data_IF_085816236904
#
_entry.id   IF_085816236904
#
_cell.length_a   1.000
_cell.length_b   1.000
_cell.length_c   1.000
_cell.angle_alpha   90.00
_cell.angle_beta   90.00
_cell.angle_gamma   90.00
#
_symmetry.space_group_name_H-M   'P 1'
#
loop_
_entity.id
_entity.type
_entity.pdbx_description
1 polymer ?
#
# COMPACT_ATOMS: atom_id res chain seq x y z
N UNK A 1 -16.66 36.17 -25.91
CA UNK A 1 -17.70 34.83 -25.51
C UNK A 1 -16.30 33.83 -24.66
N UNK A 2 -17.22 34.35 -23.59
CA UNK A 2 -16.67 33.82 -22.09
C UNK A 2 -16.20 32.25 -22.20
N UNK A 3 -15.13 31.35 -22.07
CA UNK A 3 -15.02 30.50 -21.36
C UNK A 3 -15.23 30.59 -20.14
N UNK A 4 -16.59 30.54 -19.50
CA UNK A 4 -17.06 30.22 -18.51
C UNK A 4 -16.99 28.17 -18.48
N UNK A 5 -16.66 28.23 -17.02
CA UNK A 5 -16.90 26.50 -16.65
C UNK A 5 -15.58 25.73 -17.03
N UNK A 6 -14.55 26.47 -16.58
CA UNK A 6 -13.49 25.00 -16.20
C UNK A 6 -13.30 25.15 -14.82
N UNK A 7 -14.60 24.25 -14.47
CA UNK A 7 -14.28 24.04 -12.77
C UNK A 7 -13.11 23.09 -13.07
N UNK A 8 -12.00 22.79 -12.99
CA UNK A 8 -11.33 22.14 -12.87
C UNK A 8 -11.47 20.68 -12.49
N UNK A 9 -12.13 19.71 -13.10
CA UNK A 9 -12.00 18.25 -12.67
C UNK A 9 -10.21 18.26 -12.83
N UNK A 10 -10.16 17.35 -11.41
CA UNK A 10 -8.93 17.49 -11.76
C UNK A 10 -8.23 16.52 -12.93
N UNK A 11 -7.47 16.84 -13.70
CA UNK A 11 -7.00 15.91 -15.28
C UNK A 11 -6.40 14.41 -14.49
N UNK A 12 -7.54 13.59 -14.74
CA UNK A 12 -7.15 12.18 -13.88
C UNK A 12 -5.52 11.82 -14.63
N UNK A 13 -4.63 11.48 -13.68
CA UNK A 13 -3.42 11.25 -14.19
C UNK A 13 -3.59 9.66 -14.73
N UNK A 14 -2.66 9.73 -15.54
CA UNK A 14 -3.16 7.92 -16.47
C UNK A 14 -2.33 7.26 -15.13
N UNK A 15 -3.58 6.03 -15.28
CA UNK A 15 -3.19 4.68 -13.87
C UNK A 15 -4.14 5.62 -12.44
N UNK A 16 -4.19 6.41 -12.50
CA UNK A 16 -4.67 7.06 -11.44
C UNK A 16 -5.84 6.17 -10.74
N UNK A 17 -6.71 5.54 -11.46
CA UNK A 17 -7.80 4.30 -10.81
C UNK A 17 -7.29 3.07 -10.40
N UNK A 18 -6.64 2.61 -10.99
CA UNK A 18 -5.51 1.77 -10.80
C UNK A 18 -4.44 2.04 -9.53
N UNK A 19 -4.20 2.87 -8.90
CA UNK A 19 -2.76 3.60 -8.46
C UNK A 19 -4.38 3.91 -6.60
N UNK A 20 -5.57 4.13 -7.13
CA UNK A 20 -6.42 4.02 -5.74
C UNK A 20 -7.06 2.78 -5.65
N UNK A 21 -7.39 1.55 -6.79
CA UNK A 21 -7.67 0.47 -6.57
C UNK A 21 -6.44 -0.33 -5.45
N UNK A 22 -5.29 -0.16 -5.93
CA UNK A 22 -4.16 -0.81 -5.28
C UNK A 22 -3.62 -0.35 -3.88
N UNK A 23 -4.16 1.16 -3.52
CA UNK A 23 -4.25 1.13 -1.92
C UNK A 23 -5.04 0.79 -0.95
N UNK A 24 -6.60 1.20 -2.21
CA UNK A 24 -8.13 0.66 -1.43
C UNK A 24 -7.88 -0.56 -1.12
N UNK A 25 -7.01 -1.56 -2.01
CA UNK A 25 -7.02 -3.42 -1.74
C UNK A 25 -5.91 -3.64 -0.21
N UNK A 26 -5.16 -2.70 -0.33
CA UNK A 26 -3.98 -2.82 0.59
C UNK A 26 -4.63 -2.85 2.04
N UNK A 27 -5.99 -1.73 2.06
CA UNK A 27 -6.42 -1.20 3.40
C UNK A 27 -7.49 -2.31 3.82
N UNK A 28 -8.23 -2.77 2.56
CA UNK A 28 -9.16 -4.16 2.22
C UNK A 28 -8.58 -5.19 3.16
N UNK A 29 -7.27 -5.19 3.02
CA UNK A 29 -6.35 -6.45 3.21
C UNK A 29 -6.15 -6.54 4.96
N UNK A 30 -6.23 -5.74 5.60
CA UNK A 30 -5.69 -4.80 6.71
C UNK A 30 -6.53 -5.66 7.21
N UNK A 31 -8.01 -4.41 6.98
CA UNK A 31 -9.43 -4.28 7.77
C UNK A 31 -10.21 -4.76 7.68
N UNK A 32 -10.36 -5.69 6.58
CA UNK A 32 -11.60 -6.51 6.07
C UNK A 32 -11.50 -7.80 5.58
N UNK A 33 -10.37 -8.26 4.71
CA UNK A 33 -10.20 -9.57 3.90
C UNK A 33 -8.75 -9.60 4.11
N UNK A 34 -8.49 -10.44 5.15
CA UNK A 34 -6.52 -10.62 5.92
C UNK A 34 -6.21 -11.73 4.36
N UNK A 35 -5.67 -11.60 3.43
CA UNK A 35 -5.10 -12.65 2.58
C UNK A 35 -5.61 -12.85 1.29
N UNK A 36 -6.74 -12.27 0.95
CA UNK A 36 -7.10 -12.58 -0.24
C UNK A 36 -7.21 -11.05 -0.62
N UNK A 37 -7.02 -10.04 0.23
CA UNK A 37 -6.97 -8.53 -0.81
C UNK A 37 -5.18 -8.50 -0.85
N UNK A 38 -4.55 -9.38 -0.34
CA UNK A 38 -3.46 -9.38 -0.81
C UNK A 38 -3.27 -10.57 -2.33
N UNK A 39 -3.92 -11.74 -2.49
CA UNK A 39 -3.86 -12.25 -3.64
C UNK A 39 -4.44 -11.42 -4.64
N UNK A 40 -5.31 -10.65 -4.46
CA UNK A 40 -6.05 -9.55 -5.51
C UNK A 40 -4.86 -8.86 -6.14
N UNK A 41 -4.16 -7.90 -5.16
CA UNK A 41 -3.03 -6.84 -5.20
C UNK A 41 -1.78 -7.80 -6.22
N UNK A 42 -1.78 -9.38 -5.38
CA UNK A 42 -0.85 -9.99 -6.37
C UNK A 42 -0.98 -9.99 -7.68
N UNK A 43 -2.07 -10.71 -8.23
CA UNK A 43 -2.92 -10.88 -9.29
C UNK A 43 -3.04 -9.94 -10.47
N UNK A 44 -3.29 -8.76 -9.70
CA UNK A 44 -3.27 -7.22 -10.42
C UNK A 44 -1.92 -6.84 -10.30
N UNK A 45 -0.83 -6.87 -10.03
CA UNK A 45 0.27 -6.75 -9.86
C UNK A 45 1.28 -7.51 -10.81
N UNK A 46 1.16 -8.82 -11.41
CA UNK A 46 1.55 -10.00 -12.06
C UNK A 46 0.81 -9.11 -13.71
N UNK A 47 -0.73 -8.93 -13.59
CA UNK A 47 -1.27 -8.56 -14.92
C UNK A 47 -0.76 -7.28 -15.11
N UNK A 48 -0.60 -6.31 -14.22
CA UNK A 48 -0.40 -5.05 -14.85
C UNK A 48 1.02 -4.13 -14.94
N UNK A 49 2.00 -4.94 -13.93
CA UNK A 49 3.52 -4.85 -14.06
C UNK A 49 4.37 -4.24 -15.21
N UNK A 50 3.81 -4.95 -16.45
CA UNK A 50 4.83 -4.60 -17.60
C UNK A 50 3.97 -3.27 -18.40
N UNK A 51 3.06 -3.09 -18.09
CA UNK A 51 2.04 -2.50 -18.72
C UNK A 51 1.34 -0.92 -18.42
N UNK A 52 1.23 -0.84 -16.79
CA UNK A 52 0.70 0.04 -16.69
C UNK A 52 1.69 1.48 -15.96
N UNK A 53 0.77 2.78 -16.27
CA UNK A 53 1.37 3.89 -16.23
C UNK A 53 2.28 3.93 -15.01
N UNK A 54 3.13 5.39 -15.15
CA UNK A 54 4.23 4.91 -14.15
C UNK A 54 3.99 5.19 -12.39
N UNK A 55 2.32 6.43 -12.62
CA UNK A 55 1.90 6.28 -11.10
C UNK A 55 1.14 4.84 -10.62
N UNK A 56 0.49 4.20 -11.68
CA UNK A 56 -0.11 2.60 -10.66
C UNK A 56 0.45 1.41 -10.73
N UNK A 57 1.88 1.90 -11.84
CA UNK A 57 3.09 0.45 -11.22
C UNK A 57 3.50 0.80 -10.29
N UNK A 58 3.83 2.16 -9.99
CA UNK A 58 4.46 2.87 -8.44
C UNK A 58 3.57 1.77 -7.28
N UNK A 59 2.53 2.40 -6.99
CA UNK A 59 1.13 2.38 -5.81
C UNK A 59 0.98 0.68 -6.00
N UNK A 60 0.59 0.21 -6.97
CA UNK A 60 0.74 -1.32 -7.28
C UNK A 60 1.86 -2.36 -7.01
N UNK A 61 2.82 -1.64 -7.16
CA UNK A 61 4.28 -2.38 -6.86
C UNK A 61 4.31 -2.30 -5.23
N UNK A 62 4.39 -1.23 -4.29
CA UNK A 62 4.49 -0.88 -3.20
C UNK A 62 3.38 -1.65 -2.26
N UNK A 63 2.14 -1.18 -2.63
CA UNK A 63 1.09 -1.93 -1.70
C UNK A 63 1.24 -3.27 -2.00
N UNK A 64 1.79 -4.34 -3.17
CA UNK A 64 1.83 -5.21 -2.93
C UNK A 64 3.02 -5.74 -1.72
N UNK A 65 4.01 -5.23 -1.95
CA UNK A 65 5.32 -5.33 -1.25
C UNK A 65 5.09 -5.07 0.26
N UNK A 66 4.82 -4.19 0.29
CA UNK A 66 4.05 -3.85 2.18
C UNK A 66 3.16 -4.49 2.40
N UNK A 67 1.79 -5.24 1.58
CA UNK A 67 1.36 -6.28 2.05
C UNK A 67 1.75 -7.03 2.24
N UNK A 68 2.61 -7.81 2.01
CA UNK A 68 3.46 -8.79 2.19
C UNK A 68 4.47 -9.10 3.09
N UNK A 69 5.26 -7.99 3.14
CA UNK A 69 5.95 -7.44 4.35
C UNK A 69 5.42 -7.30 5.35
N UNK A 70 4.27 -6.78 6.04
CA UNK A 70 3.59 -6.45 6.63
C UNK A 70 2.96 -7.73 7.41
N UNK A 71 2.28 -8.43 6.82
CA UNK A 71 1.81 -9.89 6.47
C UNK A 71 2.94 -10.54 7.51
N UNK A 72 4.31 -10.88 6.85
CA UNK A 72 4.93 -11.79 7.24
C UNK A 72 5.81 -11.19 9.11
N UNK A 73 5.86 -9.59 9.10
CA UNK A 73 5.98 -8.85 10.01
C UNK A 73 5.17 -9.43 10.96
N UNK A 74 3.84 -9.66 11.21
CA UNK A 74 2.50 -9.34 11.89
C UNK A 74 2.52 -10.44 12.32
N UNK A 75 3.21 -12.08 11.29
CA UNK A 75 2.57 -13.58 11.78
C UNK A 75 4.15 -13.87 11.99
N UNK A 76 5.27 -13.41 11.91
CA UNK A 76 6.38 -14.10 12.37
C UNK A 76 6.92 -13.51 14.11
N UNK A 77 6.31 -12.07 13.76
CA UNK A 77 6.60 -11.88 15.14
C UNK A 77 5.37 -12.46 16.13
N UNK A 78 4.47 -12.39 15.99
CA UNK A 78 3.58 -13.47 16.26
C UNK A 78 4.07 -14.93 16.85
N UNK A 79 4.25 -15.02 15.88
CA UNK A 79 4.47 -16.76 15.78
C UNK A 79 5.79 -16.90 16.73
N UNK A 80 6.72 -15.40 17.01
CA UNK A 80 8.27 -15.75 18.06
C UNK A 80 7.97 -15.59 18.83
N UNK A 81 6.51 -14.81 19.53
CA UNK A 81 6.18 -14.20 20.82
C UNK A 81 5.79 -15.64 21.28
N UNK A 82 4.65 -16.34 20.75
CA UNK A 82 4.15 -17.76 21.11
C UNK A 82 5.21 -18.74 21.13
N UNK A 83 6.45 -18.66 20.34
CA UNK A 83 7.63 -19.68 20.66
C UNK A 83 8.11 -19.84 21.58
N UNK A 84 8.37 -18.39 22.28
CA UNK A 84 9.44 -17.89 23.08
C UNK A 84 8.45 -17.92 24.66
N UNK A 85 7.45 -17.87 24.63
CA UNK A 85 6.38 -17.38 25.72
C UNK A 85 5.37 -18.27 25.77
N UNK A 86 5.23 -19.53 24.77
CA UNK A 86 3.69 -19.97 25.10
C UNK A 86 2.18 -19.41 25.23
N UNK A 87 1.69 -20.61 24.80
CA UNK A 87 0.17 -20.02 24.61
C UNK A 87 -0.71 -19.70 26.02
N UNK A 88 -0.30 -20.47 26.82
CA UNK A 88 -0.35 -20.16 28.37
C UNK A 88 0.04 -18.91 29.13
N UNK A 89 0.95 -18.47 28.88
CA UNK A 89 1.32 -17.19 29.61
C UNK A 89 0.35 -16.23 29.16
N UNK A 90 0.01 -15.22 30.32
CA UNK A 90 -0.92 -14.08 29.99
C UNK A 90 0.06 -13.12 29.41
N UNK A 91 1.44 -13.06 29.83
CA UNK A 91 2.29 -12.37 29.17
C UNK A 91 1.99 -12.36 27.93
N UNK A 92 2.20 -13.61 27.14
CA UNK A 92 2.35 -13.48 25.68
C UNK A 92 0.76 -12.93 25.02
N UNK A 93 -0.11 -12.81 25.74
CA UNK A 93 -1.28 -12.21 24.96
C UNK A 93 -1.20 -10.55 25.28
N UNK A 94 -0.52 -10.13 26.37
CA UNK A 94 -0.14 -8.45 26.41
C UNK A 94 0.40 -8.58 25.31
N UNK A 95 1.64 -9.26 25.40
CA UNK A 95 2.81 -8.93 24.22
C UNK A 95 2.11 -8.76 22.45
N UNK A 96 1.09 -9.92 22.22
CA UNK A 96 0.53 -9.71 21.27
C UNK A 96 -0.43 -8.53 21.17
N UNK A 97 -1.20 -8.59 21.69
CA UNK A 97 -2.23 -7.09 21.60
C UNK A 97 -1.48 -5.84 21.55
N UNK A 98 -0.25 -5.68 22.42
CA UNK A 98 0.38 -4.52 21.92
C UNK A 98 1.39 -4.47 20.74
N UNK A 99 1.79 -5.71 20.57
CA UNK A 99 2.92 -6.00 19.20
C UNK A 99 1.66 -5.15 18.29
N UNK A 100 0.70 -6.25 18.32
CA UNK A 100 -0.08 -5.91 16.75
C UNK A 100 -1.14 -4.88 16.57
N UNK A 101 -1.40 -4.28 18.00
CA UNK A 101 -2.02 -2.83 17.81
C UNK A 101 -1.30 -1.94 17.03
N UNK A 102 -0.08 -1.86 17.92
CA UNK A 102 0.86 -0.79 17.20
C UNK A 102 1.40 -1.11 15.76
N UNK A 103 1.58 -2.38 15.51
CA UNK A 103 2.10 -2.62 13.87
C UNK A 103 1.10 -2.02 12.76
N UNK A 104 -0.10 -2.90 13.12
CA UNK A 104 -1.40 -2.73 12.21
C UNK A 104 -1.79 -1.35 12.23
N UNK A 105 -1.71 -0.63 13.21
CA UNK A 105 -2.39 0.91 13.31
C UNK A 105 -1.72 1.81 12.76
N UNK A 106 -0.26 1.26 12.78
CA UNK A 106 1.08 1.86 11.99
C UNK A 106 0.55 1.64 10.54
N UNK A 107 0.22 0.68 9.68
CA UNK A 107 0.64 0.23 8.59
C UNK A 107 -0.78 0.68 8.02
N UNK A 108 -2.56 0.81 8.83
CA UNK A 108 -3.66 1.76 8.71
C UNK A 108 -3.23 2.75 7.87
N UNK A 109 -2.71 3.62 8.69
CA UNK A 109 -2.21 4.95 8.91
C UNK A 109 -1.09 5.44 7.66
N UNK A 110 -0.60 4.56 7.42
CA UNK A 110 0.74 4.64 5.96
C UNK A 110 -0.44 4.06 4.91
N UNK A 111 -1.49 3.41 5.06
CA UNK A 111 -2.03 3.26 3.66
C UNK A 111 -3.21 4.16 3.04
N UNK A 112 -3.73 4.44 4.68
CA UNK A 112 -4.28 6.12 4.43
C UNK A 112 -3.49 7.14 3.89
N UNK A 113 -2.41 7.37 3.92
CA UNK A 113 -1.70 7.85 3.54
C UNK A 113 -1.37 7.81 2.71
N UNK A 114 -1.18 6.98 1.66
CA UNK A 114 -0.71 6.42 0.18
C UNK A 114 -2.00 6.82 -0.58
N UNK A 115 -3.21 5.70 -0.01
CA UNK A 115 -4.34 6.23 -0.61
C UNK A 115 -4.63 7.74 -0.69
N UNK A 116 -4.42 8.62 0.29
CA UNK A 116 -4.62 9.80 -0.44
C UNK A 116 -3.59 10.93 -1.51
N UNK A 117 -2.29 9.89 -1.44
CA UNK A 117 -1.35 10.63 -2.46
C UNK A 117 -2.16 9.80 -3.97
N UNK A 118 -2.08 8.65 -3.81
CA UNK A 118 -3.16 7.91 -5.26
C UNK A 118 -4.38 9.31 -5.74
N UNK A 119 -4.93 9.24 -4.98
CA UNK A 119 -6.55 10.09 -4.67
C UNK A 119 -5.69 11.91 -5.34
N UNK A 120 -4.79 12.06 -4.84
CA UNK A 120 -3.84 13.71 -5.74
C UNK A 120 -3.10 12.87 -6.74
N UNK A 121 -3.33 11.77 -7.37
CA UNK A 121 -2.51 11.29 -8.64
C UNK A 121 -0.56 12.10 -8.06
N UNK A 122 -0.88 11.61 -7.12
CA UNK A 122 0.69 11.94 -6.49
C UNK A 122 1.67 10.50 -6.32
N UNK A 123 3.21 10.51 -6.07
CA UNK A 123 3.76 9.55 -6.24
C UNK A 123 4.13 9.32 -4.74
N UNK A 124 3.84 8.31 -4.10
CA UNK A 124 4.32 7.86 -2.57
C UNK A 124 5.34 6.76 -2.64
N UNK A 125 5.79 6.72 -1.33
CA UNK A 125 6.72 5.77 -1.05
C UNK A 125 6.67 5.42 0.58
N UNK A 126 6.20 4.11 0.73
CA UNK A 126 6.34 3.83 2.12
C UNK A 126 7.75 3.94 3.16
N UNK A 127 7.71 5.01 4.23
CA UNK A 127 9.21 4.95 4.99
C UNK A 127 9.37 3.45 5.13
N UNK A 128 10.68 3.39 5.19
CA UNK A 128 11.40 2.66 5.86
C UNK A 128 11.37 0.98 5.14
N UNK A 129 9.73 0.39 4.62
CA UNK A 129 9.63 -0.88 4.20
C UNK A 129 9.12 -0.70 2.18
N UNK A 130 9.33 0.22 1.90
CA UNK A 130 9.11 0.97 0.68
C UNK A 130 9.91 0.59 -0.55
N UNK A 131 9.75 -0.18 -1.45
CA UNK A 131 10.31 -0.55 -2.48
C UNK A 131 11.08 1.06 -3.37
N UNK A 132 12.52 0.40 -3.81
CA UNK A 132 12.73 1.93 -4.13
C UNK A 132 11.68 2.47 -5.57
N UNK A 133 11.65 3.94 -5.59
CA UNK A 133 10.71 4.40 -6.67
C UNK A 133 11.32 3.68 -8.01
N UNK A 134 10.19 3.18 -8.96
CA UNK A 134 10.37 3.62 -10.45
C UNK A 134 11.27 4.65 -10.69
N UNK A 135 12.90 4.63 -11.45
CA UNK A 135 13.09 5.51 -12.34
C UNK A 135 12.50 5.53 -13.30
N UNK A 136 11.78 7.16 -13.31
CA UNK A 136 10.81 8.00 -14.48
C UNK A 136 12.79 8.17 -15.61
N UNK A 137 12.42 7.92 -16.68
CA UNK A 137 12.99 8.37 -17.52
C UNK A 137 12.86 9.91 -17.21
N UNK A 138 14.10 10.74 -17.13
CA UNK A 138 14.45 12.07 -17.11
C UNK A 138 13.78 12.68 -18.35
N UNK A 139 12.75 13.39 -18.23
CA UNK A 139 11.71 13.84 -19.39
C UNK A 139 12.41 14.65 -19.88
N UNK A 140 13.69 14.65 -21.01
CA UNK A 140 14.29 15.22 -21.98
C UNK A 140 13.44 16.68 -22.06
N UNK A 141 14.77 17.28 -21.67
CA UNK A 141 14.65 19.32 -21.63
C UNK A 141 13.91 19.27 -23.07
N UNK A 142 13.01 19.47 -23.72
CA UNK A 142 12.71 20.29 -25.01
C UNK A 142 13.21 21.64 -24.53
N UNK A 143 14.71 22.22 -25.58
CA UNK A 143 15.07 23.20 -25.41
C UNK A 143 13.63 24.18 -26.43
#
# INVERSE_FOLDING_TARGET
>A
MSSEDDFGIPEEHAGQGLAIAAEALFLLNLLVIPGLGFLILAVLWLKYRDSAPPLAAQHLKQATYVSFWGGLLIVGAASLIIGLMGLHSEWSWVALILYFTCIHSTLVLLGMFALIKAMSGQFWRYPLIGPAAVHLPKQAKTK
#
